data_IF_041089170160
#
_entry.id   IF_041089170160
#
_cell.length_a   1.000
_cell.length_b   1.000
_cell.length_c   1.000
_cell.angle_alpha   90.00
_cell.angle_beta   90.00
_cell.angle_gamma   90.00
#
_symmetry.space_group_name_H-M   'P 1'
#
loop_
_entity.id
_entity.type
_entity.pdbx_description
1 polymer ?
#
# COMPACT_ATOMS: atom_id res chain seq x y z
N UNK A 1 -11.22 -28.10 -7.72
CA UNK A 1 -11.79 -26.87 -8.44
C UNK A 1 -11.23 -25.63 -8.19
N UNK A 2 -10.17 -25.83 -7.04
CA UNK A 2 -10.13 -23.90 -6.46
C UNK A 2 -8.67 -23.76 -7.67
N UNK A 3 -7.55 -24.99 -7.89
CA UNK A 3 -6.47 -25.07 -8.37
C UNK A 3 -6.97 -24.26 -9.91
N UNK A 4 -7.90 -24.84 -10.48
CA UNK A 4 -8.18 -24.30 -11.82
C UNK A 4 -8.66 -22.44 -11.95
N UNK A 5 -9.49 -22.36 -10.63
CA UNK A 5 -9.56 -21.09 -11.11
C UNK A 5 -8.72 -20.24 -11.04
N UNK A 6 -7.53 -20.52 -10.27
CA UNK A 6 -6.64 -19.61 -9.81
C UNK A 6 -5.54 -19.26 -10.69
N UNK A 7 -5.37 -20.64 -11.79
CA UNK A 7 -4.63 -20.31 -13.16
C UNK A 7 -5.58 -19.87 -13.81
N UNK A 8 -6.79 -19.42 -13.86
CA UNK A 8 -7.53 -19.02 -15.45
C UNK A 8 -7.58 -17.52 -14.80
N UNK A 9 -7.70 -17.34 -13.78
CA UNK A 9 -7.29 -15.62 -13.25
C UNK A 9 -5.95 -15.22 -13.19
N UNK A 10 -4.96 -15.79 -13.49
CA UNK A 10 -3.67 -15.54 -13.95
C UNK A 10 -3.43 -15.14 -15.33
N UNK A 11 -3.99 -15.83 -16.21
CA UNK A 11 -4.11 -15.88 -17.92
C UNK A 11 -4.50 -14.34 -18.04
N UNK A 12 -5.96 -14.43 -17.48
CA UNK A 12 -6.21 -12.79 -17.51
C UNK A 12 -6.19 -11.82 -16.99
N UNK A 13 -5.48 -11.81 -16.07
CA UNK A 13 -4.57 -10.77 -15.85
C UNK A 13 -3.02 -10.12 -16.47
N UNK A 14 -2.74 -11.57 -17.00
CA UNK A 14 -1.45 -11.42 -17.79
C UNK A 14 -2.08 -11.08 -19.29
N UNK A 15 -3.16 -11.53 -20.16
CA UNK A 15 -3.95 -10.62 -21.14
C UNK A 15 -4.52 -9.61 -20.97
N UNK A 16 -5.14 -9.18 -19.76
CA UNK A 16 -5.62 -7.53 -19.41
C UNK A 16 -4.17 -6.66 -19.59
N UNK A 17 -3.04 -7.09 -19.04
CA UNK A 17 -1.74 -6.40 -19.19
C UNK A 17 -1.16 -6.47 -20.30
N UNK A 18 -1.44 -6.98 -21.48
CA UNK A 18 -0.99 -7.34 -22.90
C UNK A 18 -1.65 -6.63 -23.64
N UNK A 19 -2.82 -6.60 -23.60
CA UNK A 19 -3.72 -5.98 -24.54
C UNK A 19 -3.60 -4.35 -24.53
N UNK A 20 -2.91 -3.81 -23.25
CA UNK A 20 -2.93 -2.26 -22.93
C UNK A 20 -1.89 -1.39 -22.73
N UNK A 21 -1.92 -0.61 -22.98
CA UNK A 21 -0.53 0.71 -22.66
C UNK A 21 -0.53 0.52 -21.36
N UNK A 22 0.87 0.22 -20.71
CA UNK A 22 0.99 0.46 -18.94
C UNK A 22 0.79 1.81 -19.04
N UNK A 23 -0.04 2.32 -19.04
CA UNK A 23 -0.28 4.16 -18.86
C UNK A 23 0.53 4.78 -17.39
N UNK A 24 0.45 5.58 -17.05
CA UNK A 24 1.23 6.25 -15.88
C UNK A 24 -0.44 5.93 -14.92
N UNK A 25 -1.62 6.39 -15.43
CA UNK A 25 -2.53 6.46 -14.85
C UNK A 25 -2.91 4.55 -14.45
N UNK A 26 -2.78 3.75 -15.44
CA UNK A 26 -2.71 2.56 -14.71
C UNK A 26 -1.95 2.36 -13.54
N UNK A 27 -0.50 2.21 -13.66
CA UNK A 27 0.27 2.33 -13.09
C UNK A 27 -0.04 2.72 -11.25
N UNK A 28 -0.46 3.69 -11.25
CA UNK A 28 -0.78 4.82 -10.19
C UNK A 28 -2.07 4.05 -9.65
N UNK A 29 -3.48 3.46 -10.43
CA UNK A 29 -4.58 2.77 -10.10
C UNK A 29 -3.90 0.89 -9.25
N UNK A 30 -3.09 0.90 -10.38
CA UNK A 30 -2.32 -0.53 -9.18
C UNK A 30 -1.49 -0.59 -8.17
N UNK A 31 -0.60 0.64 -8.06
CA UNK A 31 0.05 0.83 -6.96
C UNK A 31 -0.39 0.95 -5.88
N UNK A 32 -1.57 1.96 -6.46
CA UNK A 32 -2.48 2.69 -5.13
C UNK A 32 -3.41 1.64 -4.66
N UNK A 33 -3.37 -0.10 -5.36
CA UNK A 33 -3.87 -1.22 -4.83
C UNK A 33 -3.09 -2.05 -3.49
N UNK A 34 -1.85 -1.16 -3.24
CA UNK A 34 -1.10 -1.50 -2.54
C UNK A 34 -1.44 -1.49 -1.28
N UNK A 35 -1.59 -2.27 -0.07
CA UNK A 35 -1.86 -1.93 1.27
C UNK A 35 -0.65 -1.02 2.09
N UNK A 36 -1.03 0.09 2.89
CA UNK A 36 -0.16 0.82 3.21
C UNK A 36 1.03 0.18 3.84
N UNK A 37 0.80 -0.70 4.79
CA UNK A 37 1.52 -1.56 5.62
C UNK A 37 3.00 -2.03 4.89
N UNK A 38 2.46 -2.20 3.48
CA UNK A 38 3.84 -2.75 2.62
C UNK A 38 5.01 -1.61 2.20
N UNK A 39 4.58 -0.22 2.84
CA UNK A 39 5.21 0.98 2.58
C UNK A 39 5.84 1.19 4.20
N UNK A 40 5.90 0.53 5.04
CA UNK A 40 6.29 0.67 6.49
C UNK A 40 7.79 0.49 6.37
N UNK A 41 8.14 -0.35 5.98
CA UNK A 41 9.71 -1.57 6.33
C UNK A 41 10.64 -0.66 5.46
N UNK A 42 11.72 -0.35 5.99
CA UNK A 42 12.08 -0.61 7.50
C UNK A 42 12.32 0.51 7.84
N UNK A 43 11.36 1.91 7.65
CA UNK A 43 11.70 3.01 8.36
C UNK A 43 10.50 2.55 9.75
N UNK A 44 10.09 1.89 9.28
CA UNK A 44 8.96 1.71 10.79
C UNK A 44 9.66 1.32 11.97
N UNK A 45 11.20 0.57 11.94
CA UNK A 45 12.03 0.08 12.55
C UNK A 45 12.98 0.85 12.99
N UNK A 46 12.97 2.48 12.52
CA UNK A 46 13.91 3.67 12.61
C UNK A 46 13.77 4.13 13.98
N UNK A 47 14.53 4.61 14.72
CA UNK A 47 14.36 5.43 16.12
C UNK A 47 13.29 5.92 16.48
N UNK A 48 12.96 7.11 15.37
CA UNK A 48 11.96 7.61 15.42
C UNK A 48 10.74 7.74 15.48
N UNK A 49 10.53 6.17 14.67
CA UNK A 49 8.77 6.00 14.69
C UNK A 49 8.83 4.87 15.55
N UNK A 50 9.62 3.98 16.35
CA UNK A 50 9.96 3.13 17.20
C UNK A 50 9.50 4.26 18.69
N UNK A 51 10.18 5.29 18.91
CA UNK A 51 10.08 6.29 20.36
C UNK A 51 8.21 6.75 19.86
N UNK A 52 7.95 6.98 19.26
CA UNK A 52 6.75 7.34 18.94
C UNK A 52 5.81 6.34 19.18
N UNK A 53 5.81 4.91 18.84
CA UNK A 53 5.15 3.74 19.46
C UNK A 53 5.60 3.97 20.95
N UNK A 54 6.96 3.61 21.48
CA UNK A 54 6.70 3.68 22.90
C UNK A 54 6.39 4.69 23.24
N UNK A 55 5.72 5.85 23.05
CA UNK A 55 5.57 7.01 23.77
C UNK A 55 3.88 6.79 23.81
N UNK A 56 3.19 6.49 22.50
CA UNK A 56 2.02 6.09 22.51
C UNK A 56 1.43 4.89 23.78
N UNK A 57 2.70 3.66 23.79
CA UNK A 57 2.24 2.84 24.18
C UNK A 57 2.39 2.82 26.07
N UNK A 58 2.96 4.19 26.28
CA UNK A 58 3.49 4.26 28.30
C UNK A 58 2.08 5.47 27.97
N UNK A 59 1.97 6.36 27.26
CA UNK A 59 0.37 6.89 27.21
C UNK A 59 -0.81 6.15 27.74
N UNK A 60 -0.89 5.40 26.45
CA UNK A 60 -2.05 3.98 26.79
C UNK A 60 -1.79 3.44 28.56
N UNK A 61 -0.63 2.99 28.85
CA UNK A 61 -0.67 2.71 29.94
C UNK A 61 -0.84 3.59 31.29
N UNK A 62 -0.49 4.58 31.17
CA UNK A 62 -0.42 5.87 31.83
C UNK A 62 -2.10 6.04 31.80
N UNK A 63 -3.42 6.05 30.73
CA UNK A 63 -4.16 6.25 31.18
C UNK A 63 -5.21 4.95 31.52
N UNK A 64 -4.38 3.73 31.38
CA UNK A 64 -5.49 2.48 32.00
C UNK A 64 -5.09 2.85 33.71
N UNK A 65 -3.94 3.10 33.93
CA UNK A 65 -3.79 3.15 35.58
C UNK A 65 -4.23 4.19 36.26
N UNK A 66 -4.45 5.48 35.89
CA UNK A 66 -5.41 7.04 36.24
C UNK A 66 -6.83 6.78 35.90
N UNK A 67 -7.28 6.03 35.34
CA UNK A 67 -8.87 5.74 35.40
C UNK A 67 -9.86 7.03 35.36
N UNK A 68 -9.64 7.97 36.22
CA UNK A 68 -10.41 9.03 35.99
C UNK A 68 -9.73 10.41 35.98
N UNK A 69 -8.57 10.41 35.65
CA UNK A 69 -7.53 11.65 35.91
C UNK A 69 -6.85 12.34 34.32
N UNK A 70 -6.86 10.78 33.94
CA UNK A 70 -6.41 11.13 32.38
C UNK A 70 -6.98 11.78 30.80
N UNK A 71 -6.51 13.48 30.93
CA UNK A 71 -6.72 14.38 29.82
C UNK A 71 -6.58 13.45 28.48
N UNK A 72 -7.35 12.64 28.01
CA UNK A 72 -7.09 11.65 26.74
C UNK A 72 -6.47 12.71 25.47
N UNK A 73 -6.51 14.06 25.62
CA UNK A 73 -6.17 14.86 24.29
C UNK A 73 -4.93 14.76 24.10
N UNK A 74 -3.80 14.26 24.74
CA UNK A 74 -2.44 14.52 24.76
C UNK A 74 -2.47 12.90 23.66
N UNK A 75 -3.40 11.73 23.67
CA UNK A 75 -2.65 10.64 23.85
C UNK A 75 -3.57 10.53 22.17
N UNK A 76 -4.81 11.75 21.93
CA UNK A 76 -4.96 11.47 20.73
C UNK A 76 -3.82 12.07 19.38
N UNK A 77 -3.88 13.62 20.32
CA UNK A 77 -2.54 14.40 19.42
C UNK A 77 -1.39 13.35 18.89
N UNK A 78 -1.01 12.74 19.82
CA UNK A 78 0.30 11.57 19.23
C UNK A 78 0.01 10.81 18.29
N UNK A 79 -1.48 9.76 18.34
CA UNK A 79 -1.97 8.87 17.99
C UNK A 79 -1.97 9.76 16.28
N UNK A 80 -2.76 11.69 16.47
CA UNK A 80 -3.11 11.33 14.90
C UNK A 80 -1.46 11.82 14.01
N UNK A 81 -0.48 12.47 14.85
CA UNK A 81 0.61 12.79 14.39
C UNK A 81 1.60 11.52 13.74
N UNK A 82 1.35 10.10 14.89
CA UNK A 82 1.97 8.88 14.02
C UNK A 82 1.24 8.75 13.15
N UNK A 83 0.17 8.77 12.85
CA UNK A 83 -0.45 8.22 11.53
C UNK A 83 -0.75 9.24 10.50
N UNK A 84 -0.46 10.77 10.72
CA UNK A 84 0.46 11.48 9.49
C UNK A 84 1.47 11.29 8.94
N UNK A 85 2.50 11.20 10.25
CA UNK A 85 3.99 10.80 9.74
C UNK A 85 3.63 9.06 8.54
N UNK A 86 2.80 8.19 9.11
CA UNK A 86 2.67 7.15 8.28
C UNK A 86 2.48 7.42 6.83
N UNK A 87 1.35 8.24 6.97
CA UNK A 87 0.37 8.60 5.73
C UNK A 87 1.44 9.33 4.72
N UNK A 88 2.43 10.22 5.39
CA UNK A 88 3.26 10.87 4.53
C UNK A 88 4.80 9.97 4.04
N UNK A 89 5.13 9.18 5.10
CA UNK A 89 6.04 7.80 4.44
C UNK A 89 5.24 7.12 3.00
N UNK A 90 4.04 6.65 3.31
CA UNK A 90 3.17 5.64 2.39
C UNK A 90 3.27 6.65 0.82
N UNK A 91 3.00 7.74 0.90
CA UNK A 91 2.90 8.82 -0.29
C UNK A 91 4.02 8.77 -0.76
N UNK A 92 4.75 8.80 0.00
CA UNK A 92 6.30 9.11 -0.50
C UNK A 92 6.70 8.21 -1.24
N UNK A 93 6.45 6.82 -0.86
CA UNK A 93 7.61 5.68 -1.22
C UNK A 93 6.44 5.33 -2.37
N UNK A 94 4.89 5.36 -2.33
CA UNK A 94 4.48 5.23 -3.62
C UNK A 94 4.43 6.21 -4.16
N UNK A 95 4.96 7.29 -4.59
CA UNK A 95 5.67 8.51 -5.46
C UNK A 95 6.49 7.59 -6.33
N UNK A 96 7.38 7.30 -5.07
CA UNK A 96 9.08 6.62 -5.60
C UNK A 96 9.01 5.39 -6.18
N UNK A 97 7.89 4.62 -6.26
CA UNK A 97 7.71 3.14 -6.98
C UNK A 97 7.22 3.44 -8.44
N UNK A 98 5.97 4.21 -8.14
CA UNK A 98 5.60 4.73 -9.45
C UNK A 98 6.05 5.37 -10.16
N UNK A 99 7.05 6.50 -10.08
CA UNK A 99 8.81 6.55 -11.18
C UNK A 99 9.14 6.17 -11.51
N UNK A 100 9.82 4.87 -10.36
CA UNK A 100 10.73 3.87 -10.64
C UNK A 100 10.49 2.61 -11.77
N UNK A 101 8.84 2.26 -11.73
CA UNK A 101 8.22 1.68 -12.77
C UNK A 101 7.95 2.93 -14.28
N UNK A 102 7.47 3.71 -13.92
CA UNK A 102 7.69 4.96 -15.48
C UNK A 102 9.12 4.75 -15.73
N UNK A 103 9.74 4.49 -15.28
CA UNK A 103 11.28 4.54 -16.14
C UNK A 103 11.92 3.32 -16.67
N UNK A 104 10.91 2.51 -16.68
CA UNK A 104 11.27 1.14 -17.35
C UNK A 104 10.83 1.01 -18.76
N UNK A 105 11.29 -0.10 -19.87
CA UNK A 105 10.56 -0.26 -20.64
C UNK A 105 8.93 -0.68 -20.60
N UNK A 106 8.26 -0.70 -21.75
CA UNK A 106 6.97 -1.38 -21.92
C UNK A 106 6.52 -2.55 -21.13
N UNK A 107 7.42 -3.29 -21.77
CA UNK A 107 7.31 -4.47 -21.39
C UNK A 107 7.90 -4.90 -19.65
N UNK A 108 9.23 -4.11 -19.30
CA UNK A 108 9.77 -4.35 -18.07
C UNK A 108 8.31 -3.46 -16.93
N UNK A 109 7.43 -2.60 -17.09
CA UNK A 109 6.65 -1.96 -16.79
C UNK A 109 5.51 -3.38 -16.95
N UNK A 110 5.18 -3.87 -17.65
CA UNK A 110 4.10 -4.91 -17.41
C UNK A 110 4.04 -6.31 -16.75
N UNK A 111 5.50 -6.68 -16.71
CA UNK A 111 5.80 -7.39 -15.87
C UNK A 111 5.97 -6.97 -14.63
N UNK A 112 6.64 -6.16 -13.85
CA UNK A 112 6.40 -5.32 -12.77
C UNK A 112 4.80 -5.48 -12.01
N UNK A 113 3.67 -4.83 -12.96
CA UNK A 113 2.78 -4.74 -12.47
C UNK A 113 2.07 -6.33 -12.50
N UNK A 114 2.22 -7.43 -13.37
CA UNK A 114 2.17 -8.43 -13.21
C UNK A 114 2.66 -8.72 -11.95
N UNK A 115 4.09 -8.50 -11.29
CA UNK A 115 4.19 -9.38 -9.82
C UNK A 115 3.72 -8.66 -8.90
N UNK A 116 3.11 -7.56 -8.97
CA UNK A 116 2.96 -6.59 -8.34
C UNK A 116 1.47 -7.30 -7.97
N UNK A 117 0.77 -7.67 -8.66
CA UNK A 117 -0.37 -8.03 -8.51
C UNK A 117 -0.68 -9.33 -7.99
N UNK A 118 -0.21 -10.14 -8.74
CA UNK A 118 0.27 -11.27 -8.01
C UNK A 118 0.50 -11.38 -6.50
N UNK A 119 1.91 -10.34 -6.27
CA UNK A 119 2.11 -10.59 -4.93
C UNK A 119 1.49 -10.06 -3.77
N UNK A 120 0.52 -9.03 -4.02
CA UNK A 120 -0.33 -8.35 -3.37
C UNK A 120 -2.15 -9.02 -3.63
N UNK A 121 -2.18 -10.33 -4.40
CA UNK A 121 -3.21 -10.54 -4.64
C UNK A 121 -4.79 -9.86 -5.07
N UNK A 122 -4.12 -9.16 -5.90
CA UNK A 122 -4.67 -7.80 -6.72
C UNK A 122 -6.24 -8.57 -7.37
N UNK A 123 -5.53 -9.49 -8.54
CA UNK A 123 -6.46 -9.97 -9.44
C UNK A 123 -7.64 -9.56 -9.75
N UNK A 124 -8.37 -10.02 -8.72
CA UNK A 124 -10.02 -9.58 -8.65
C UNK A 124 -10.14 -7.80 -9.06
N UNK A 125 -9.60 -6.68 -8.20
CA UNK A 125 -9.61 -5.66 -7.90
C UNK A 125 -9.09 -4.86 -9.50
N UNK A 126 -8.34 -5.55 -10.32
CA UNK A 126 -7.17 -5.14 -11.31
C UNK A 126 -8.48 -5.38 -12.60
N UNK A 127 -8.95 -6.88 -12.67
CA UNK A 127 -10.11 -7.31 -13.60
C UNK A 127 -11.37 -6.45 -13.34
N UNK A 128 -11.71 -6.02 -12.31
CA UNK A 128 -12.70 -5.12 -12.26
C UNK A 128 -12.03 -3.74 -13.22
N UNK A 129 -11.39 -3.61 -13.42
CA UNK A 129 -10.42 -2.26 -13.93
C UNK A 129 -10.86 -2.42 -15.33
N UNK A 130 -10.83 -3.25 -16.59
CA UNK A 130 -11.08 -3.51 -17.76
C UNK A 130 -12.29 -2.66 -18.56
N UNK A 131 -13.25 -1.96 -17.91
CA UNK A 131 -14.35 -1.10 -18.59
C UNK A 131 -13.57 0.30 -18.16
N UNK A 132 -12.92 0.60 -17.10
CA UNK A 132 -12.28 1.99 -16.88
C UNK A 132 -11.16 1.81 -17.97
N UNK A 133 -10.18 1.31 -18.34
CA UNK A 133 -9.48 1.21 -18.97
C UNK A 133 -9.85 0.26 -20.50
N UNK A 134 -11.08 0.59 -21.09
CA UNK A 134 -11.51 -0.03 -22.22
C UNK A 134 -11.09 1.48 -23.40
N UNK A 135 -10.36 0.77 -24.26
CA UNK A 135 -9.88 2.16 -24.68
C UNK A 135 -10.83 1.33 -26.56
#
# INVERSE_FOLDING_TARGET
MLIMMRLFKSDEVATFLANREPSKALIEVIVNMIPDREFYYPEIEAEQLSAYREDINELIVTARSLKSAYSGMNANHLQKEYHDELKQLVTRKRKLLIFGILMQSDSSRRDILYRIIKSYRLQKRVLALKEVFRE
#
